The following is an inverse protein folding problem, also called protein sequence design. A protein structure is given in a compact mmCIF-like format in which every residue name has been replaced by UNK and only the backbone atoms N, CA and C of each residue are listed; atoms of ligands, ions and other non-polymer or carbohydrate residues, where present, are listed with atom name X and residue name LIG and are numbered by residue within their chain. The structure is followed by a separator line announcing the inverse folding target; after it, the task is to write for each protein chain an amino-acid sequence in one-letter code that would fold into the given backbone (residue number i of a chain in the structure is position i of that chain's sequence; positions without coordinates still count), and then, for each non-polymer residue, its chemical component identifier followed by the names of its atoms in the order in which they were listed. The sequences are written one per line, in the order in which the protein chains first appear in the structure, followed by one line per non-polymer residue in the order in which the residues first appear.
data_IF_266230267191
#
_entry.id   IF_266230267191
#
_cell.length_a   1.000
_cell.length_b   1.000
_cell.length_c   1.000
_cell.angle_alpha   90.00
_cell.angle_beta   90.00
_cell.angle_gamma   90.00
#
_symmetry.space_group_name_H-M   'P 1'
#
loop_
_entity.id
_entity.type
_entity.pdbx_description
1 polymer ?
#
# COMPACT_ATOMS: atom_id res chain seq x y z
N UNK A 1 10.14 -44.05 12.03
CA UNK A 1 10.86 -43.09 10.95
C UNK A 1 10.04 -41.61 11.30
N UNK A 2 10.59 -40.60 11.71
CA UNK A 2 10.07 -39.26 11.86
C UNK A 2 9.26 -39.13 10.58
N UNK A 3 7.87 -38.79 10.68
CA UNK A 3 7.18 -38.22 9.82
C UNK A 3 7.52 -36.60 8.92
N UNK A 4 7.50 -36.81 7.36
CA UNK A 4 7.92 -35.85 6.56
C UNK A 4 7.11 -35.21 6.87
N UNK A 5 7.19 -34.07 7.89
CA UNK A 5 6.81 -32.77 8.26
C UNK A 5 6.47 -32.40 6.62
N UNK A 6 4.99 -32.18 6.46
CA UNK A 6 4.62 -31.99 4.98
C UNK A 6 5.40 -30.95 5.09
N UNK A 7 5.74 -30.03 3.71
CA UNK A 7 6.87 -28.71 3.73
C UNK A 7 5.21 -27.95 2.92
N UNK A 8 5.03 -26.81 4.24
CA UNK A 8 3.81 -25.77 3.72
C UNK A 8 4.58 -25.14 2.25
N UNK A 9 3.48 -25.29 1.62
CA UNK A 9 3.49 -24.51 0.30
C UNK A 9 3.52 -22.85 1.05
N UNK A 10 4.41 -21.99 1.07
CA UNK A 10 4.24 -20.22 1.15
C UNK A 10 3.65 -19.82 0.36
N UNK A 11 3.11 -20.43 -1.07
CA UNK A 11 2.64 -19.10 -1.54
C UNK A 11 1.51 -19.33 -1.64
N UNK A 12 1.00 -20.85 -1.30
CA UNK A 12 -0.61 -20.96 -1.26
C UNK A 12 -0.94 -20.74 0.39
N UNK A 13 -0.12 -20.63 1.59
CA UNK A 13 -0.54 -20.22 2.47
C UNK A 13 -0.58 -18.63 2.75
N UNK A 14 0.13 -17.78 1.98
CA UNK A 14 0.28 -16.47 1.57
C UNK A 14 -0.73 -15.85 0.98
N UNK A 15 -1.32 -16.37 -0.35
CA UNK A 15 -2.17 -16.22 -0.91
C UNK A 15 -3.71 -16.22 -0.22
N UNK A 16 -3.42 -17.03 1.16
CA UNK A 16 -5.01 -16.58 2.09
C UNK A 16 -5.12 -15.43 2.64
N UNK A 17 -4.11 -15.01 3.14
CA UNK A 17 -3.74 -13.42 3.65
C UNK A 17 -4.72 -12.47 2.71
N UNK A 18 -4.71 -12.72 1.15
CA UNK A 18 -5.22 -11.78 0.06
C UNK A 18 -6.76 -11.96 0.53
N UNK A 19 -7.39 -12.74 0.95
CA UNK A 19 -8.67 -12.89 0.98
C UNK A 19 -9.43 -12.09 2.13
N UNK A 20 -8.10 -11.11 2.82
CA UNK A 20 -8.75 -9.88 3.87
C UNK A 20 -8.93 -8.83 3.35
N UNK A 21 -10.38 -8.33 3.62
CA UNK A 21 -10.36 -7.26 3.33
C UNK A 21 -9.44 -6.05 3.29
N UNK A 22 -9.04 -5.29 2.48
CA UNK A 22 -8.16 -4.01 3.09
C UNK A 22 -6.72 -4.36 3.26
N UNK A 23 -6.46 -5.60 3.24
CA UNK A 23 -5.31 -6.49 3.88
C UNK A 23 -4.15 -6.68 2.35
N UNK A 24 -3.21 -6.16 2.43
CA UNK A 24 -2.30 -6.45 1.21
C UNK A 24 -0.67 -7.00 1.89
N UNK A 25 -0.85 -8.46 2.19
CA UNK A 25 0.50 -9.11 2.15
C UNK A 25 1.57 -8.36 1.48
N UNK A 26 3.07 -7.73 2.05
CA UNK A 26 4.11 -7.45 1.57
C UNK A 26 5.26 -8.98 1.68
N UNK A 27 4.59 -9.64 0.63
CA UNK A 27 5.78 -10.66 -0.32
C UNK A 27 6.82 -10.15 -0.72
N UNK A 28 7.77 -11.22 -0.98
CA UNK A 28 9.00 -11.28 -1.38
C UNK A 28 8.82 -10.77 -3.55
N UNK A 29 7.84 -10.93 -4.01
CA UNK A 29 6.97 -11.06 -5.11
C UNK A 29 6.83 -9.79 -5.50
N UNK A 30 6.11 -8.97 -4.54
CA UNK A 30 5.65 -7.58 -4.31
C UNK A 30 6.74 -6.64 -3.85
N UNK A 31 7.38 -7.43 -3.43
CA UNK A 31 9.05 -6.41 -3.30
C UNK A 31 9.82 -6.27 -4.42
N UNK A 32 9.55 -7.48 -4.75
CA UNK A 32 10.32 -7.23 -6.47
C UNK A 32 9.39 -6.60 -7.33
N UNK A 33 7.90 -6.84 -7.73
CA UNK A 33 7.10 -6.16 -8.64
C UNK A 33 7.45 -3.75 -7.88
N UNK A 34 7.63 -3.86 -6.63
CA UNK A 34 7.82 -2.46 -6.59
C UNK A 34 8.77 -1.82 -6.34
N UNK A 35 10.03 -2.58 -6.63
CA UNK A 35 11.29 -2.02 -6.33
C UNK A 35 11.78 -0.75 -7.08
N UNK A 36 11.61 -0.50 -8.20
CA UNK A 36 11.54 0.75 -8.75
C UNK A 36 10.51 2.24 -8.17
N UNK A 37 9.34 1.70 -7.98
CA UNK A 37 8.29 2.86 -7.17
C UNK A 37 9.22 3.00 -5.75
N UNK A 38 9.33 1.79 -5.10
CA UNK A 38 9.98 2.24 -3.76
C UNK A 38 11.33 2.94 -3.45
N UNK A 39 12.13 2.60 -4.97
CA UNK A 39 13.50 3.23 -4.71
C UNK A 39 13.16 4.88 -4.94
N UNK A 40 12.08 4.96 -6.07
CA UNK A 40 11.51 6.54 -6.43
C UNK A 40 11.65 7.09 -5.72
N UNK A 41 10.49 6.35 -4.00
CA UNK A 41 9.99 7.05 -2.98
C UNK A 41 11.64 7.47 -2.30
N UNK A 42 12.18 6.16 -1.76
CA UNK A 42 13.65 6.88 -1.19
C UNK A 42 13.96 7.92 -1.70
N UNK A 43 14.12 7.74 -3.17
CA UNK A 43 14.99 9.19 -3.47
C UNK A 43 14.57 10.65 -3.07
N UNK A 44 12.76 10.56 -2.94
CA UNK A 44 12.18 11.86 -2.33
C UNK A 44 12.99 12.07 -0.62
N UNK A 45 14.01 11.29 0.01
CA UNK A 45 14.64 11.71 1.17
C UNK A 45 15.89 12.75 0.98
N UNK A 46 16.21 13.11 -0.36
CA UNK A 46 16.84 14.26 -0.59
C UNK A 46 16.15 15.46 -0.69
N UNK A 47 16.39 16.46 -0.68
CA UNK A 47 15.75 18.15 -0.68
C UNK A 47 15.46 17.90 -1.93
N UNK A 48 16.87 18.53 -2.86
CA UNK A 48 17.21 18.25 -4.00
C UNK A 48 16.42 17.47 -5.30
N UNK A 49 16.11 16.37 -4.80
CA UNK A 49 15.23 15.75 -5.38
C UNK A 49 13.90 15.87 -5.01
N UNK A 50 13.39 16.05 -4.04
CA UNK A 50 11.70 16.74 -3.84
C UNK A 50 11.94 18.00 -4.49
N UNK A 51 12.85 19.05 -4.48
CA UNK A 51 12.39 20.06 -5.66
C UNK A 51 12.55 20.08 -6.51
N UNK A 52 13.28 18.86 -7.83
CA UNK A 52 13.02 18.45 -9.29
C UNK A 52 11.95 17.98 -9.18
N UNK A 53 11.68 17.06 -8.39
CA UNK A 53 10.09 15.84 -8.30
C UNK A 53 8.64 17.27 -8.18
N UNK A 54 9.05 17.62 -7.61
CA UNK A 54 7.52 18.89 -7.31
C UNK A 54 7.93 20.29 -8.50
N UNK A 55 8.77 20.30 -9.18
CA UNK A 55 8.76 20.73 -9.93
C UNK A 55 8.46 20.75 -11.74
N UNK A 56 8.56 19.06 -11.75
CA UNK A 56 7.89 18.38 -13.22
C UNK A 56 7.79 17.16 -12.34
N UNK A 57 6.54 16.56 -11.94
CA UNK A 57 6.94 15.38 -11.49
C UNK A 57 6.69 13.90 -12.58
N UNK A 58 6.09 14.46 -13.35
CA UNK A 58 5.96 13.47 -14.79
C UNK A 58 7.39 13.16 -15.53
N UNK A 59 8.41 14.08 -15.56
CA UNK A 59 9.70 14.16 -16.09
C UNK A 59 10.32 13.36 -15.03
N UNK A 60 10.51 13.85 -14.07
CA UNK A 60 11.07 12.88 -12.57
C UNK A 60 10.75 11.78 -12.38
N UNK A 61 9.70 11.23 -12.95
CA UNK A 61 8.73 9.64 -12.69
C UNK A 61 9.38 8.92 -13.63
N UNK A 62 9.64 9.56 -15.14
CA UNK A 62 10.29 9.04 -16.52
C UNK A 62 11.62 8.68 -16.46
N UNK A 63 12.41 9.45 -15.64
CA UNK A 63 13.95 9.00 -15.23
C UNK A 63 13.75 7.61 -14.33
N UNK A 64 12.84 6.54 -14.28
CA UNK A 64 12.80 5.79 -12.77
C UNK A 64 11.77 4.35 -13.87
N UNK A 65 12.73 3.47 -13.89
CA UNK A 65 11.68 2.32 -14.76
C UNK A 65 10.38 1.82 -13.84
N UNK A 66 9.36 3.07 -13.98
CA UNK A 66 8.21 2.86 -13.64
C UNK A 66 6.97 2.00 -14.25
N UNK A 67 6.32 1.23 -13.74
CA UNK A 67 5.13 0.83 -14.98
C UNK A 67 4.32 2.03 -15.35
N UNK A 68 3.27 2.31 -16.21
CA UNK A 68 2.39 3.19 -16.90
C UNK A 68 1.40 3.28 -15.29
N UNK A 69 1.05 1.77 -14.69
CA UNK A 69 0.18 2.13 -13.96
C UNK A 69 0.51 2.62 -12.31
N UNK A 70 1.67 2.34 -11.97
CA UNK A 70 2.39 2.94 -10.89
C UNK A 70 2.80 4.23 -11.20
N UNK A 71 3.52 5.28 -12.18
CA UNK A 71 3.40 6.39 -13.12
C UNK A 71 2.02 7.17 -12.39
N UNK A 72 1.09 6.73 -13.00
CA UNK A 72 -0.59 6.73 -13.16
C UNK A 72 -0.86 7.35 -11.33
N UNK A 73 -0.91 6.09 -10.90
CA UNK A 73 -0.78 6.25 -9.18
C UNK A 73 -0.20 7.18 -8.85
N UNK A 74 1.55 7.31 -8.74
CA UNK A 74 1.58 8.27 -8.11
C UNK A 74 1.38 9.73 -8.37
N UNK A 75 1.13 10.00 -9.74
CA UNK A 75 0.54 11.21 -10.11
C UNK A 75 -0.80 11.99 -9.67
N UNK A 76 -1.68 10.79 -9.42
CA UNK A 76 -2.99 10.72 -8.71
C UNK A 76 -2.82 10.74 -7.39
N UNK A 77 -1.68 10.61 -6.60
CA UNK A 77 -1.62 10.20 -4.90
C UNK A 77 -3.07 8.53 -4.95
N UNK A 78 -3.06 7.92 -5.23
CA UNK A 78 -3.38 6.97 -5.11
C UNK A 78 -2.74 6.11 -4.62
N UNK A 79 -2.74 6.08 -3.36
CA UNK A 79 -2.00 5.09 -2.19
C UNK A 79 -2.00 3.46 -2.43
N UNK A 80 -3.81 3.39 -2.22
CA UNK A 80 -3.82 2.13 -2.36
C UNK A 80 -3.61 1.43 -3.59
N UNK A 81 -3.34 2.25 -5.39
CA UNK A 81 -2.76 2.02 -6.60
C UNK A 81 -0.96 1.45 -6.25
N UNK A 82 -0.84 2.51 -5.54
CA UNK A 82 0.92 2.47 -5.55
C UNK A 82 1.40 1.14 -4.55
N UNK A 83 0.60 1.00 -3.54
CA UNK A 83 0.46 -0.75 -2.65
C UNK A 83 0.27 -1.55 -3.65
N UNK A 84 -0.79 -1.37 -4.92
CA UNK A 84 -1.06 -2.41 -5.30
C UNK A 84 0.01 -3.26 -6.73
N UNK A 85 0.67 -1.79 -6.92
CA UNK A 85 2.05 -1.71 -8.05
C UNK A 85 2.92 -2.68 -6.56
N UNK A 86 2.76 -2.89 -5.59
CA UNK A 86 4.18 -3.52 -5.11
C UNK A 86 4.76 -2.01 -3.75
N UNK A 87 4.16 -0.84 -3.91
CA UNK A 87 4.92 0.18 -3.20
C UNK A 87 4.99 -0.53 -1.03
N UNK A 88 5.87 -0.48 -0.75
CA UNK A 88 5.95 -0.18 0.49
C UNK A 88 5.26 1.25 1.43
N UNK A 89 4.83 1.02 2.49
CA UNK A 89 4.06 2.03 3.29
C UNK A 89 5.31 3.46 3.80
N UNK A 90 6.18 2.24 4.09
CA UNK A 90 7.21 3.30 4.68
C UNK A 90 8.16 3.59 3.86
N UNK A 91 8.39 3.96 2.52
CA UNK A 91 8.91 4.26 1.33
C UNK A 91 7.75 5.26 1.01
N UNK A 92 6.41 4.79 0.41
CA UNK A 92 6.05 5.75 0.07
C UNK A 92 5.27 6.95 0.89
N UNK A 93 5.64 6.96 2.29
CA UNK A 93 5.70 7.80 3.45
C UNK A 93 6.70 8.69 3.22
N UNK A 94 7.64 8.96 2.12
CA UNK A 94 8.20 9.82 1.46
C UNK A 94 7.59 10.77 0.58
N UNK A 95 7.02 9.96 -0.36
CA UNK A 95 6.06 11.12 -0.88
C UNK A 95 5.08 11.99 -0.27
N UNK A 96 4.11 11.35 0.74
CA UNK A 96 3.33 12.74 1.01
C UNK A 96 3.70 13.82 1.90
N UNK A 97 4.80 12.82 2.88
CA UNK A 97 5.66 13.74 3.32
C UNK A 97 6.09 15.24 2.19
N UNK A 98 6.76 14.72 1.21
CA UNK A 98 6.91 15.46 0.54
C UNK A 98 5.84 16.30 -0.13
N UNK A 99 4.40 16.15 -0.05
CA UNK A 99 3.36 16.87 -0.15
C UNK A 99 2.54 17.89 1.01
N UNK A 100 3.89 17.76 2.17
CA UNK A 100 3.61 17.67 3.00
C UNK A 100 2.62 17.57 4.12
N UNK A 101 1.94 16.75 3.75
CA UNK A 101 0.33 15.57 4.32
C UNK A 101 1.21 14.67 5.36
N UNK A 102 0.20 14.67 6.34
CA UNK A 102 0.79 13.35 7.10
C UNK A 102 0.33 12.01 7.06
N UNK A 103 0.58 11.05 7.97
CA UNK A 103 0.27 10.04 7.45
C UNK A 103 -1.51 9.55 7.62
N UNK A 104 -1.94 10.44 8.58
CA UNK A 104 -2.96 10.25 8.61
C UNK A 104 -4.16 10.86 7.07
N UNK A 105 -3.54 11.87 6.51
CA UNK A 105 -4.09 12.61 5.50
C UNK A 105 -3.93 11.00 4.57
N UNK A 106 -2.84 10.40 4.24
CA UNK A 106 -2.53 9.25 3.51
C UNK A 106 -3.70 8.15 4.04
N UNK A 107 -3.56 7.65 4.99
CA UNK A 107 -4.39 6.76 5.57
C UNK A 107 -5.99 6.78 5.36
N UNK A 108 -6.55 8.42 5.71
CA UNK A 108 -7.79 8.76 5.50
C UNK A 108 -8.02 8.25 3.87
N UNK A 109 -7.11 8.50 2.79
CA UNK A 109 -6.99 8.87 1.68
C UNK A 109 -7.65 7.69 1.30
N UNK A 110 -6.72 6.45 1.95
CA UNK A 110 -6.83 5.15 1.67
C UNK A 110 -7.84 4.57 1.88
N UNK A 111 -8.77 4.76 3.06
CA UNK A 111 -10.19 4.27 3.62
C UNK A 111 -11.53 5.39 3.27
N UNK A 112 -11.11 6.20 2.24
CA UNK A 112 -12.32 6.86 1.82
C UNK A 112 -12.64 8.18 2.70
N UNK A 113 -11.78 8.20 3.83
CA UNK A 113 -12.02 9.28 4.60
C UNK A 113 -11.13 10.53 4.26
N UNK A 114 -11.81 11.52 5.33
CA UNK A 114 -10.74 13.02 5.41
C UNK A 114 -9.57 12.54 6.31
N UNK A 115 -8.84 13.31 6.83
CA UNK A 115 -7.79 13.12 7.86
C UNK A 115 -8.77 13.42 9.02
N UNK A 116 -9.55 14.46 9.23
CA UNK A 116 -10.32 14.58 10.53
C UNK A 116 -11.30 13.35 10.67
N UNK A 117 -11.79 12.84 10.07
CA UNK A 117 -12.42 11.76 9.76
C UNK A 117 -12.16 10.63 10.39
N UNK A 118 -10.77 10.49 9.92
CA UNK A 118 -9.70 9.43 10.32
C UNK A 118 -8.64 9.76 11.61
N UNK A 119 -8.35 10.49 12.19
CA UNK A 119 -8.32 10.78 13.22
C UNK A 119 -9.56 10.50 14.25
N UNK A 120 -10.71 10.84 14.19
CA UNK A 120 -11.80 11.04 14.88
C UNK A 120 -11.87 9.35 15.00
N UNK A 121 -12.11 8.72 13.94
CA UNK A 121 -12.08 7.11 14.45
C UNK A 121 -11.17 6.37 15.31
N UNK A 122 -9.99 6.94 14.79
CA UNK A 122 -8.62 6.22 15.73
C UNK A 122 -9.11 6.28 16.99
N UNK A 123 -9.59 7.56 17.16
CA UNK A 123 -9.40 8.15 19.13
C UNK A 123 -10.34 7.29 19.57
N UNK A 124 -11.97 6.89 18.68
CA UNK A 124 -13.06 6.75 18.83
C UNK A 124 -12.59 5.04 18.88
N UNK A 125 -11.74 4.23 19.34
CA UNK A 125 -11.08 2.71 18.63
C UNK A 125 -10.86 2.17 17.33
N UNK A 126 -10.94 2.89 16.09
CA UNK A 126 -10.95 2.12 15.37
C UNK A 126 -12.08 1.57 14.59
N UNK A 127 -11.93 0.72 13.53
CA UNK A 127 -12.89 0.01 12.64
C UNK A 127 -13.19 -0.86 13.75
N UNK A 128 -14.37 -1.36 13.66
CA UNK A 128 -14.85 -2.61 14.24
C UNK A 128 -14.29 -4.12 13.18
N UNK A 129 -13.27 -4.96 13.90
CA UNK A 129 -12.93 -5.89 13.41
C UNK A 129 -13.98 -7.14 12.96
N UNK A 130 -15.23 -6.86 13.44
CA UNK A 130 -16.81 -7.65 12.76
C UNK A 130 -16.85 -7.42 11.33
N UNK A 131 -16.94 -8.32 10.36
CA UNK A 131 -17.39 -8.56 9.46
C UNK A 131 -15.97 -8.00 8.03
N UNK A 132 -14.78 -7.87 9.25
CA UNK A 132 -13.85 -7.95 8.24
C UNK A 132 -12.40 -8.99 8.06
N UNK A 133 -12.72 -9.86 8.69
CA UNK A 133 -12.63 -11.27 8.39
C UNK A 133 -11.95 -12.10 7.46
N UNK A 134 -13.08 -12.09 5.88
CA UNK A 134 -12.17 -12.50 4.89
C UNK A 134 -13.62 -12.69 4.23
N UNK A 135 -13.48 -12.41 3.02
CA UNK A 135 -14.12 -11.64 1.65
C UNK A 135 -15.42 -13.10 1.37
N UNK A 136 -14.46 -14.75 1.59
CA UNK A 136 -15.40 -15.34 1.37
C UNK A 136 -16.44 -15.70 2.28
N UNK A 137 -15.96 -15.30 3.40
CA UNK A 137 -16.86 -15.92 5.00
C UNK A 137 -17.64 -15.04 4.59
N UNK A 138 -17.90 -13.41 4.33
CA UNK A 138 -18.81 -12.18 4.60
C UNK A 138 -19.54 -12.80 2.99
N UNK A 139 -19.30 -13.31 1.85
CA UNK A 139 -20.14 -13.65 1.25
C UNK A 139 -20.92 -14.58 1.12
N UNK A 140 -20.66 -15.99 2.16
CA UNK A 140 -21.35 -17.22 2.59
C UNK A 140 -22.55 -16.87 3.65
N UNK A 141 -22.23 -15.77 4.40
CA UNK A 141 -23.05 -14.85 5.29
C UNK A 141 -24.38 -14.06 4.56
N UNK A 142 -23.95 -13.92 3.39
CA UNK A 142 -24.66 -12.86 3.00
C UNK A 142 -25.49 -13.55 1.90
N UNK A 143 -25.13 -14.78 2.11
CA UNK A 143 -26.18 -16.08 0.90
C UNK A 143 -27.60 -16.72 1.76
N UNK A 144 -27.28 -16.42 3.00
CA UNK A 144 -28.02 -16.71 4.14
C UNK A 144 -29.27 -15.55 4.36
#
# INVERSE_FOLDING_TARGET
MPDKKERIDIHKYLAEFEDIPGTRVFTAQRARKGYHLNQFAMSLMKEENRQRFLADEKAYLDEWDLTDAAKKAVLARDYNGMIDEGGNIYFLSKLFSTDRKSFQFAAGSMTGMTQEEYAQMMIGGGRSPEGQRSIKANEEKGAR
#
